data_IF_479178693826
#
_entry.id   IF_479178693826
#
_cell.length_a   1.000
_cell.length_b   1.000
_cell.length_c   1.000
_cell.angle_alpha   90.00
_cell.angle_beta   90.00
_cell.angle_gamma   90.00
#
_symmetry.space_group_name_H-M   'P 1'
#
loop_
_entity.id
_entity.type
_entity.pdbx_description
1 polymer ?
#
# COMPACT_ATOMS: atom_id res chain seq x y z
N UNK A 1 39.13 34.59 59.90
CA UNK A 1 38.92 35.10 58.40
C UNK A 1 39.09 33.47 57.87
N UNK A 2 37.56 32.83 57.92
CA UNK A 2 37.67 31.67 56.92
C UNK A 2 37.66 31.80 55.45
N UNK A 3 37.62 31.33 54.84
CA UNK A 3 37.79 31.65 53.27
C UNK A 3 36.92 30.37 52.78
N UNK A 4 35.61 30.61 52.38
CA UNK A 4 34.86 29.86 51.80
C UNK A 4 35.37 29.33 50.03
N UNK A 5 36.34 28.29 50.07
CA UNK A 5 36.36 27.88 48.19
C UNK A 5 34.65 27.22 48.17
N UNK A 6 34.65 28.09 46.67
CA UNK A 6 33.09 27.30 45.59
C UNK A 6 33.99 26.27 44.86
N UNK A 7 33.67 25.20 44.76
CA UNK A 7 33.82 24.04 44.12
C UNK A 7 32.74 24.62 42.73
N UNK A 8 33.35 24.49 41.97
CA UNK A 8 32.44 24.26 40.63
C UNK A 8 31.88 22.84 40.33
N UNK A 9 30.31 22.68 40.67
CA UNK A 9 29.84 21.54 40.16
C UNK A 9 29.70 21.75 38.58
N UNK A 10 30.63 20.85 37.55
CA UNK A 10 30.94 20.70 36.26
C UNK A 10 29.42 19.66 36.23
N UNK A 11 27.99 20.08 35.58
CA UNK A 11 27.28 19.69 35.13
C UNK A 11 27.83 18.91 33.61
N UNK A 12 28.26 17.87 33.35
CA UNK A 12 28.43 17.19 32.72
C UNK A 12 26.86 16.77 31.84
N UNK A 13 26.63 17.39 30.74
CA UNK A 13 25.80 17.10 30.16
C UNK A 13 25.87 15.93 29.36
N UNK A 14 25.44 14.72 29.20
CA UNK A 14 25.78 13.70 28.55
C UNK A 14 24.55 13.80 27.56
N UNK A 15 24.82 14.63 26.79
CA UNK A 15 23.86 14.60 25.18
C UNK A 15 23.81 13.33 24.66
N UNK A 16 23.03 12.43 25.32
CA UNK A 16 22.77 10.99 24.62
C UNK A 16 22.46 11.36 23.27
N UNK A 17 22.90 11.12 22.02
CA UNK A 17 22.85 11.18 20.97
C UNK A 17 22.68 9.76 20.38
N UNK A 18 21.00 9.37 20.68
CA UNK A 18 20.89 8.04 20.38
C UNK A 18 20.93 8.09 18.79
N UNK A 19 21.58 7.27 18.04
CA UNK A 19 21.76 7.39 16.70
C UNK A 19 20.84 6.80 16.62
N UNK A 20 19.69 7.54 15.24
CA UNK A 20 18.50 7.10 14.91
C UNK A 20 18.77 5.43 14.16
N UNK A 21 18.04 3.91 14.33
CA UNK A 21 17.98 3.14 13.63
C UNK A 21 17.14 2.26 13.03
N UNK A 22 16.90 1.37 12.62
CA UNK A 22 15.87 0.59 11.84
C UNK A 22 15.81 -0.38 12.23
N UNK A 23 14.69 -1.21 13.01
CA UNK A 23 14.54 -2.48 13.74
C UNK A 23 13.45 -2.75 12.95
N UNK A 24 13.14 -4.03 12.66
CA UNK A 24 12.14 -4.49 11.97
C UNK A 24 11.78 -5.75 13.41
N UNK A 25 11.52 -4.70 14.57
CA UNK A 25 11.51 -5.24 16.35
C UNK A 25 9.99 -6.13 16.47
N UNK A 26 9.71 -7.16 16.50
CA UNK A 26 8.84 -8.04 16.84
C UNK A 26 6.95 -7.32 16.52
N UNK A 27 7.19 -5.75 16.99
CA UNK A 27 6.10 -5.16 17.52
C UNK A 27 5.86 -4.23 16.07
N UNK A 28 7.51 -3.79 15.20
CA UNK A 28 7.30 -3.39 14.08
C UNK A 28 6.41 -4.37 13.12
N UNK A 29 7.05 -6.31 13.06
CA UNK A 29 6.15 -7.28 12.25
C UNK A 29 5.22 -7.09 12.36
N UNK A 30 4.38 -7.34 13.55
CA UNK A 30 3.34 -7.59 13.91
C UNK A 30 2.53 -6.08 13.64
N UNK A 31 2.54 -5.26 13.52
CA UNK A 31 1.96 -3.75 13.22
C UNK A 31 1.95 -4.01 11.67
N UNK A 32 2.95 -3.96 10.92
CA UNK A 32 2.84 -4.53 9.52
C UNK A 32 2.32 -5.37 8.75
N UNK A 33 1.92 -6.45 10.11
CA UNK A 33 0.79 -7.61 9.40
C UNK A 33 -0.38 -7.51 9.32
N UNK A 34 -0.35 -6.46 10.32
CA UNK A 34 -2.26 -5.51 10.96
C UNK A 34 -2.46 -4.39 9.89
N UNK A 35 -1.15 -4.01 9.17
CA UNK A 35 -1.42 -3.56 8.08
C UNK A 35 -1.97 -4.03 6.79
N UNK A 36 -1.38 -4.62 6.43
CA UNK A 36 -1.66 -5.65 5.48
C UNK A 36 -2.99 -6.19 5.38
N UNK A 37 -3.10 -6.44 7.11
CA UNK A 37 -4.74 -7.22 7.23
C UNK A 37 -5.67 -6.03 7.10
N UNK A 38 -5.62 -4.86 6.78
CA UNK A 38 -6.17 -3.42 7.10
C UNK A 38 -6.55 -3.35 8.37
N UNK A 39 -6.27 -3.98 9.45
CA UNK A 39 -6.49 -3.63 11.26
C UNK A 39 -5.64 -2.39 11.27
N UNK A 40 -6.32 -0.96 11.04
CA UNK A 40 -5.27 -0.26 11.30
C UNK A 40 -5.23 -0.01 12.60
N UNK A 41 -6.14 0.43 13.65
CA UNK A 41 -6.31 0.44 14.86
C UNK A 41 -5.39 -0.83 15.43
N UNK A 42 -5.09 -1.85 15.49
CA UNK A 42 -4.76 -2.79 16.28
C UNK A 42 -3.03 -2.51 15.45
N UNK A 43 -2.79 -2.21 14.30
CA UNK A 43 -1.38 -1.55 14.19
C UNK A 43 -0.82 -0.54 14.40
N UNK A 44 -1.68 0.53 14.96
CA UNK A 44 -1.58 1.59 15.86
C UNK A 44 -0.61 1.32 17.34
N UNK A 45 -1.54 0.71 17.86
CA UNK A 45 -1.49 0.22 18.80
C UNK A 45 0.10 -0.63 19.56
N UNK A 46 0.73 -1.32 18.51
CA UNK A 46 2.32 -1.58 18.13
C UNK A 46 3.14 -0.84 17.62
N UNK A 47 2.68 -0.20 16.80
CA UNK A 47 3.70 1.09 16.41
C UNK A 47 3.59 2.30 17.95
N UNK A 48 3.00 2.52 18.74
CA UNK A 48 2.66 3.12 19.93
C UNK A 48 3.35 2.20 21.02
N UNK A 49 3.29 1.12 21.35
CA UNK A 49 4.17 0.45 21.58
C UNK A 49 5.79 0.48 21.58
N UNK A 50 6.34 0.24 20.82
CA UNK A 50 7.40 0.36 20.17
C UNK A 50 7.94 1.70 20.19
N UNK A 51 7.38 2.61 19.53
CA UNK A 51 7.81 4.03 19.97
C UNK A 51 8.35 4.34 21.48
N UNK A 52 7.30 3.76 22.32
CA UNK A 52 7.24 3.91 23.82
C UNK A 52 9.32 3.06 24.50
N UNK A 53 9.01 2.59 23.46
CA UNK A 53 10.39 1.27 23.81
C UNK A 53 11.44 1.22 23.54
N UNK A 54 11.48 1.58 22.17
CA UNK A 54 12.79 2.01 21.09
C UNK A 54 12.54 3.32 20.71
N UNK A 55 12.79 4.20 21.10
CA UNK A 55 12.16 5.61 20.43
C UNK A 55 13.27 6.02 19.21
N UNK A 56 14.36 5.47 19.52
CA UNK A 56 15.16 5.92 18.56
C UNK A 56 14.81 4.89 17.11
N UNK A 57 14.31 4.07 17.33
CA UNK A 57 13.75 2.62 15.80
C UNK A 57 12.98 3.87 15.01
N UNK A 58 13.03 4.49 14.12
CA UNK A 58 12.25 4.77 12.73
C UNK A 58 11.23 4.56 12.04
N UNK A 59 11.45 2.92 11.95
CA UNK A 59 10.62 1.82 10.80
C UNK A 59 9.40 2.43 11.82
N UNK A 60 8.90 2.49 12.81
CA UNK A 60 6.90 2.68 13.21
C UNK A 60 6.61 4.03 12.50
N UNK A 61 7.31 4.84 12.18
CA UNK A 61 7.14 6.54 11.59
C UNK A 61 6.97 5.93 9.69
N UNK A 62 7.97 5.03 9.23
CA UNK A 62 7.30 4.97 8.13
C UNK A 62 6.23 3.86 7.99
N UNK A 63 5.91 3.00 8.75
CA UNK A 63 4.57 2.04 9.03
C UNK A 63 3.33 3.01 9.23
N UNK A 64 3.22 4.00 9.84
CA UNK A 64 2.21 5.11 10.10
C UNK A 64 1.79 5.31 8.30
N UNK A 65 3.25 6.07 7.74
CA UNK A 65 3.10 6.28 6.24
C UNK A 65 2.07 5.65 5.67
N UNK A 66 2.57 4.02 5.91
CA UNK A 66 1.90 3.18 5.12
C UNK A 66 0.43 2.71 5.28
N UNK A 67 -0.06 3.38 6.82
CA UNK A 67 -1.22 3.23 7.45
C UNK A 67 -2.12 4.17 6.72
N UNK A 68 -1.39 5.75 6.51
CA UNK A 68 -1.51 6.72 6.13
C UNK A 68 -2.18 6.48 4.74
N UNK A 69 -0.85 6.13 3.87
CA UNK A 69 -1.45 5.73 2.25
C UNK A 69 -2.32 5.06 2.21
N UNK A 70 -2.62 3.48 3.00
CA UNK A 70 -3.68 2.78 2.40
C UNK A 70 -4.87 3.15 2.62
N UNK A 71 -5.22 4.17 4.14
CA UNK A 71 -6.63 5.00 4.08
C UNK A 71 -6.69 5.53 2.92
N UNK A 72 -6.11 6.20 2.66
CA UNK A 72 -6.50 7.72 1.57
C UNK A 72 -6.79 6.49 -0.21
N UNK A 73 -5.73 5.76 0.09
CA UNK A 73 -5.69 4.78 -1.62
C UNK A 73 -7.09 4.49 -1.76
N UNK A 74 -7.63 3.78 -0.23
CA UNK A 74 -8.43 2.68 -0.04
C UNK A 74 -9.97 3.62 0.10
N UNK A 75 -10.10 4.76 0.87
CA UNK A 75 -11.06 5.41 1.05
C UNK A 75 -11.21 6.76 -0.19
N UNK A 76 -10.46 7.08 -0.72
CA UNK A 76 -10.30 8.18 -1.75
C UNK A 76 -10.44 9.93 -1.03
N UNK A 77 -10.74 9.88 0.31
CA UNK A 77 -11.59 10.97 0.82
C UNK A 77 -10.59 12.01 1.02
N UNK A 78 -10.83 13.13 0.49
CA UNK A 78 -10.00 14.24 0.21
C UNK A 78 -9.61 14.64 1.81
N UNK A 79 -10.38 14.79 2.85
CA UNK A 79 -10.25 15.49 4.07
C UNK A 79 -8.79 14.46 4.87
N UNK A 80 -8.82 13.16 4.61
CA UNK A 80 -7.90 12.07 5.09
C UNK A 80 -6.70 12.27 4.29
N UNK A 81 -6.51 12.85 2.92
CA UNK A 81 -5.29 13.40 2.63
C UNK A 81 -4.94 14.83 2.12
N UNK A 82 -5.92 15.37 2.91
CA UNK A 82 -4.86 16.56 3.38
C UNK A 82 -4.24 16.47 4.52
N UNK A 83 -4.82 15.90 5.65
CA UNK A 83 -4.54 15.75 6.93
C UNK A 83 -3.42 14.94 6.98
N UNK A 84 -2.80 14.10 6.56
CA UNK A 84 -1.97 13.16 6.13
C UNK A 84 -0.89 13.99 5.39
N UNK A 85 -0.72 15.11 4.39
CA UNK A 85 0.03 15.78 4.37
C UNK A 85 0.99 16.12 5.04
N UNK A 86 1.17 16.99 6.34
CA UNK A 86 1.86 17.29 7.30
C UNK A 86 2.58 16.20 8.03
N UNK A 87 2.09 15.15 8.03
CA UNK A 87 2.32 14.01 8.74
C UNK A 87 3.57 13.71 7.99
N UNK A 88 3.47 13.34 6.63
CA UNK A 88 4.28 12.87 5.67
C UNK A 88 5.52 13.77 6.05
N UNK A 89 5.51 15.12 5.95
CA UNK A 89 6.76 16.01 5.81
C UNK A 89 7.87 16.13 7.15
N UNK A 90 6.59 15.49 8.39
CA UNK A 90 7.63 14.66 9.51
C UNK A 90 8.47 13.51 9.54
N UNK A 91 7.22 12.82 9.25
CA UNK A 91 8.14 11.75 9.18
C UNK A 91 9.29 11.45 7.55
N UNK A 92 9.25 12.20 6.73
CA UNK A 92 10.69 12.06 6.24
C UNK A 92 11.64 12.92 6.76
N UNK A 93 11.17 13.85 7.17
CA UNK A 93 12.62 14.57 8.32
C UNK A 93 13.10 13.46 9.24
N UNK A 94 12.18 12.91 9.96
CA UNK A 94 12.99 11.70 10.93
C UNK A 94 14.00 10.76 10.15
N UNK A 95 13.17 10.20 8.99
CA UNK A 95 13.84 9.00 8.26
C UNK A 95 15.07 9.74 7.48
N UNK A 96 15.07 11.15 7.44
CA UNK A 96 16.41 11.79 6.64
C UNK A 96 17.55 11.66 7.71
N UNK A 97 17.20 11.74 9.09
CA UNK A 97 18.37 11.47 10.54
C UNK A 97 18.73 10.15 9.79
N UNK A 98 18.47 9.41 9.58
CA UNK A 98 19.06 8.21 9.60
C UNK A 98 20.69 8.26 8.55
N UNK A 99 21.61 7.36 9.04
CA UNK A 99 23.07 7.51 8.37
C UNK A 99 22.94 7.21 7.14
N UNK A 100 23.79 7.95 6.10
CA UNK A 100 24.01 7.47 4.13
C UNK A 100 24.58 5.80 4.33
N UNK A 101 24.87 5.90 5.63
CA UNK A 101 25.36 4.19 5.31
C UNK A 101 24.77 3.37 5.91
N UNK A 102 23.20 3.56 6.19
CA UNK A 102 21.74 2.42 6.11
C UNK A 102 21.18 2.51 4.68
N UNK A 103 21.34 1.08 4.59
CA UNK A 103 20.18 0.66 3.38
C UNK A 103 18.69 1.35 3.34
N UNK A 104 18.33 1.33 4.38
CA UNK A 104 17.19 1.83 4.47
C UNK A 104 16.81 3.32 4.46
N UNK A 105 17.73 4.31 4.68
CA UNK A 105 17.47 5.59 4.89
C UNK A 105 16.69 5.97 3.33
N UNK A 106 17.66 5.49 2.08
CA UNK A 106 17.15 5.59 0.92
C UNK A 106 15.89 5.03 0.47
N UNK A 107 15.99 3.84 0.90
CA UNK A 107 14.80 2.43 1.06
C UNK A 107 13.60 3.11 1.45
N UNK A 108 13.44 3.95 2.71
CA UNK A 108 12.22 4.23 3.38
C UNK A 108 11.67 5.42 2.48
N UNK A 109 12.59 6.60 2.56
CA UNK A 109 12.19 7.71 1.68
C UNK A 109 11.90 7.74 0.31
N UNK A 110 12.30 6.60 -0.33
CA UNK A 110 12.32 6.32 -1.56
C UNK A 110 10.40 5.30 -1.55
N UNK A 111 9.90 4.91 -0.48
CA UNK A 111 8.83 4.23 -0.42
C UNK A 111 7.97 5.43 0.22
N UNK A 112 8.12 6.05 0.21
CA UNK A 112 7.16 7.46 1.47
C UNK A 112 7.09 8.20 -0.18
N UNK A 113 7.65 8.43 -0.83
CA UNK A 113 7.60 9.49 -2.10
C UNK A 113 6.53 8.17 -3.13
N UNK A 114 6.71 7.36 -3.20
CA UNK A 114 6.49 6.13 -4.23
C UNK A 114 4.85 6.27 -3.58
N UNK A 115 4.46 5.97 -2.19
CA UNK A 115 2.85 5.68 -1.64
C UNK A 115 2.43 7.49 -2.09
N UNK A 116 3.08 8.55 -1.66
CA UNK A 116 2.56 9.87 -2.32
C UNK A 116 2.33 10.26 -3.37
N UNK A 117 3.22 9.22 -4.39
CA UNK A 117 2.92 9.28 -5.97
C UNK A 117 1.61 8.59 -6.20
N UNK A 118 1.41 7.61 -5.64
CA UNK A 118 0.06 6.65 -6.03
C UNK A 118 -1.42 7.46 -5.37
N UNK A 119 -1.26 8.09 -4.17
CA UNK A 119 -1.97 9.06 -3.38
C UNK A 119 -2.72 10.17 -3.73
N UNK A 120 -1.57 11.00 -4.77
CA UNK A 120 -1.50 12.10 -5.65
C UNK A 120 -2.73 11.77 -7.16
N UNK A 121 -1.90 10.71 -7.74
CA UNK A 121 -2.66 9.74 -8.65
C UNK A 121 -3.84 9.40 -8.36
N UNK A 122 -4.80 9.59 -7.32
CA UNK A 122 -6.06 8.74 -6.91
C UNK A 122 -6.71 10.76 -7.24
N UNK A 123 -5.66 11.66 -6.68
CA UNK A 123 -6.92 13.00 -6.73
C UNK A 123 -6.20 13.73 -7.93
N UNK A 124 -5.50 13.42 -8.93
CA UNK A 124 -5.36 13.54 -10.46
C UNK A 124 -4.44 14.79 -10.26
N UNK A 125 -3.33 14.90 -9.49
CA UNK A 125 -2.43 15.66 -9.20
C UNK A 125 -1.35 14.98 -9.70
N UNK A 126 -1.30 15.20 -10.97
CA UNK A 126 -0.41 14.23 -11.85
C UNK A 126 0.82 14.94 -12.16
N UNK A 127 1.05 16.45 -12.05
CA UNK A 127 2.46 16.90 -11.67
C UNK A 127 3.56 16.82 -9.73
N UNK A 128 2.70 16.86 -9.03
CA UNK A 128 2.60 16.61 -7.85
C UNK A 128 3.19 14.90 -7.77
N UNK A 129 2.35 14.05 -8.58
CA UNK A 129 2.52 12.74 -8.40
C UNK A 129 4.06 12.89 -9.48
N UNK A 130 4.13 13.27 -10.15
CA UNK A 130 5.52 12.94 -11.48
C UNK A 130 6.60 13.39 -10.21
N UNK A 131 7.31 14.41 -9.65
CA UNK A 131 7.82 14.59 -8.50
C UNK A 131 8.07 13.96 -7.83
N UNK A 132 7.11 13.39 -6.88
CA UNK A 132 7.18 12.50 -6.22
C UNK A 132 7.90 10.94 -6.56
N UNK A 133 7.72 10.61 -7.62
CA UNK A 133 7.88 9.54 -8.58
C UNK A 133 9.31 10.09 -8.68
N UNK A 134 10.11 11.13 -9.05
CA UNK A 134 11.28 11.18 -9.92
C UNK A 134 11.92 11.25 -8.37
N UNK A 135 11.69 11.74 -7.46
CA UNK A 135 12.33 11.38 -5.98
C UNK A 135 12.51 10.12 -5.71
N UNK A 136 11.58 9.34 -5.93
CA UNK A 136 11.49 7.94 -5.33
C UNK A 136 12.24 7.06 -5.90
N UNK A 137 12.65 7.29 -7.19
CA UNK A 137 13.54 6.97 -8.38
C UNK A 137 14.91 7.00 -8.21
N UNK A 138 15.09 8.41 -8.10
CA UNK A 138 16.67 8.45 -8.03
C UNK A 138 16.79 8.33 -6.50
N UNK A 139 16.33 8.39 -5.87
CA UNK A 139 16.52 7.51 -4.37
C UNK A 139 16.75 5.84 -4.57
N UNK A 140 16.09 4.92 -5.17
CA UNK A 140 16.18 3.98 -4.83
C UNK A 140 17.10 3.62 -5.80
N UNK A 141 17.33 3.92 -7.27
CA UNK A 141 18.72 3.83 -8.31
C UNK A 141 20.03 3.80 -6.78
N UNK A 142 20.41 5.34 -6.38
CA UNK A 142 21.07 5.76 -5.68
C UNK A 142 21.48 4.37 -4.49
N UNK A 143 20.32 4.09 -3.92
CA UNK A 143 20.62 3.08 -2.95
C UNK A 143 20.82 1.39 -3.17
N UNK A 144 20.28 1.32 -4.71
CA UNK A 144 20.80 0.06 -5.54
C UNK A 144 22.01 0.34 -5.60
N UNK A 145 22.90 0.84 -6.20
CA UNK A 145 24.02 1.33 -6.37
C UNK A 145 25.31 1.03 -5.21
N UNK A 146 24.60 1.58 -4.04
CA UNK A 146 25.47 1.72 -2.80
C UNK A 146 25.18 0.39 -1.77
N UNK A 147 24.31 -0.20 -2.32
CA UNK A 147 23.79 -1.28 -1.74
C UNK A 147 22.85 -2.64 -2.46
N UNK A 148 23.48 -3.15 -3.39
CA UNK A 148 23.83 -3.50 -4.40
C UNK A 148 22.81 -5.33 -3.88
N UNK A 149 23.04 -5.72 -2.97
CA UNK A 149 22.45 -6.89 -1.92
C UNK A 149 21.35 -6.64 -0.95
N UNK A 150 20.88 -5.41 -0.90
CA UNK A 150 19.57 -5.22 0.01
C UNK A 150 18.89 -5.06 -1.17
N UNK A 151 17.75 -6.85 -1.48
CA UNK A 151 16.73 -7.21 -2.03
C UNK A 151 15.71 -6.21 -2.09
N UNK A 152 15.32 -6.04 -1.35
CA UNK A 152 13.72 -4.92 -1.07
C UNK A 152 13.60 -3.69 -1.94
N UNK A 153 14.80 -3.34 -2.29
CA UNK A 153 15.21 -2.15 -3.73
C UNK A 153 14.45 -2.63 -4.82
N UNK A 154 14.32 -3.73 -5.43
CA UNK A 154 13.88 -4.50 -6.32
C UNK A 154 12.23 -3.96 -6.57
N UNK A 155 11.79 -4.34 -5.34
CA UNK A 155 10.27 -3.85 -5.18
C UNK A 155 9.77 -3.07 -5.79
N UNK A 156 10.57 -2.05 -4.99
CA UNK A 156 10.09 -0.40 -5.34
C UNK A 156 10.29 0.03 -6.73
N UNK A 157 11.18 0.07 -7.17
CA UNK A 157 12.13 -0.29 -8.87
C UNK A 157 11.04 -1.08 -9.55
N UNK A 158 11.11 -1.83 -9.34
CA UNK A 158 9.65 -2.75 -10.13
C UNK A 158 8.50 -2.10 -10.31
N UNK A 159 8.28 -1.59 -8.88
CA UNK A 159 6.70 -0.59 -8.73
C UNK A 159 6.98 0.43 -9.97
N UNK A 160 8.35 1.09 -9.83
CA UNK A 160 8.39 2.60 -10.62
C UNK A 160 8.16 2.30 -11.88
N UNK A 161 9.15 1.10 -12.71
CA UNK A 161 9.36 0.61 -14.15
C UNK A 161 7.74 0.64 -14.06
N UNK A 162 6.68 0.03 -13.72
CA UNK A 162 5.37 -0.68 -13.94
C UNK A 162 4.44 1.22 -14.23
N UNK A 163 5.13 1.47 -13.22
CA UNK A 163 4.48 2.81 -13.09
C UNK A 163 4.75 3.63 -14.05
N UNK A 164 5.79 3.80 -14.59
CA UNK A 164 6.72 4.56 -15.70
C UNK A 164 5.73 3.83 -17.20
N UNK A 165 6.12 2.48 -17.20
CA UNK A 165 5.48 1.83 -18.62
C UNK A 165 3.82 2.05 -19.11
N UNK A 166 2.91 2.63 -17.52
CA UNK A 166 1.66 2.85 -17.42
C UNK A 166 1.28 4.09 -18.33
N UNK A 167 2.26 5.38 -18.50
CA UNK A 167 1.47 6.28 -18.67
C UNK A 167 1.29 7.10 -19.86
N UNK A 168 0.17 7.34 -20.13
CA UNK A 168 -0.37 7.25 -21.24
C UNK A 168 0.51 8.14 -22.21
N UNK A 169 0.65 8.21 -23.62
CA UNK A 169 1.80 9.01 -24.39
C UNK A 169 1.17 10.88 -24.42
N UNK A 170 -0.46 10.76 -23.90
CA UNK A 170 -0.36 12.30 -24.09
C UNK A 170 0.53 13.22 -22.67
N UNK A 171 0.85 12.17 -21.80
CA UNK A 171 1.75 12.36 -20.72
C UNK A 171 3.10 12.06 -20.67
N UNK A 172 3.20 11.81 -22.11
CA UNK A 172 4.81 11.52 -22.08
C UNK A 172 5.96 12.96 -21.71
N UNK A 173 5.33 13.69 -22.12
CA UNK A 173 6.12 15.40 -22.01
C UNK A 173 6.70 15.20 -20.30
N UNK A 174 5.71 14.71 -19.16
CA UNK A 174 5.94 14.91 -18.22
C UNK A 174 7.62 13.71 -17.80
N UNK A 175 7.46 12.62 -18.72
CA UNK A 175 8.62 11.48 -18.06
C UNK A 175 9.93 12.24 -18.80
N UNK A 176 9.73 13.27 -19.72
CA UNK A 176 10.99 13.13 -20.41
C UNK A 176 11.81 14.56 -19.73
N UNK A 177 10.96 14.84 -18.73
CA UNK A 177 11.29 16.13 -18.25
C UNK A 177 12.23 15.36 -16.87
N UNK A 178 11.34 14.08 -16.48
CA UNK A 178 12.09 13.17 -14.99
C UNK A 178 13.19 12.13 -15.49
N UNK A 179 13.30 12.21 -16.70
CA UNK A 179 14.17 11.60 -17.39
C UNK A 179 14.59 9.49 -17.06
N UNK A 180 13.12 9.03 -16.91
CA UNK A 180 13.10 7.88 -15.98
C UNK A 180 12.32 7.32 -17.01
N UNK A 181 13.12 6.20 -17.72
CA UNK A 181 12.83 4.91 -18.12
C UNK A 181 12.19 3.82 -17.71
N UNK A 182 10.99 2.61 -18.22
CA UNK A 182 10.57 1.55 -17.49
C UNK A 182 9.50 1.10 -18.33
N UNK A 183 9.06 -0.01 -18.38
CA UNK A 183 8.73 -0.65 -18.86
C UNK A 183 7.19 -1.70 -17.90
N UNK A 184 6.33 -1.92 -17.91
CA UNK A 184 5.22 -3.07 -17.05
C UNK A 184 5.82 -4.28 -16.97
N UNK A 185 6.99 -4.85 -18.24
CA UNK A 185 7.53 -6.24 -18.37
C UNK A 185 8.59 -6.23 -17.90
N UNK A 186 9.41 -5.09 -17.82
CA UNK A 186 10.72 -5.26 -17.08
C UNK A 186 10.57 -5.19 -15.15
N UNK A 187 9.39 -3.89 -14.79
CA UNK A 187 9.13 -4.06 -13.34
C UNK A 187 8.43 -5.45 -12.90
N UNK A 188 7.10 -5.98 -13.58
CA UNK A 188 6.74 -7.24 -13.31
C UNK A 188 8.13 -8.30 -13.34
N UNK A 189 8.84 -8.37 -13.92
CA UNK A 189 9.82 -9.45 -14.08
C UNK A 189 11.04 -9.42 -12.83
N UNK A 190 11.12 -8.00 -12.11
CA UNK A 190 11.84 -7.62 -11.21
C UNK A 190 10.48 -8.09 -10.04
N UNK A 191 9.80 -8.13 -9.97
CA UNK A 191 8.94 -8.66 -8.69
C UNK A 191 8.51 -10.17 -8.47
N UNK A 192 8.72 -10.41 -9.67
CA UNK A 192 8.47 -12.31 -9.74
C UNK A 192 10.05 -12.83 -9.50
N UNK A 193 10.86 -12.25 -9.69
CA UNK A 193 12.31 -12.65 -9.18
C UNK A 193 12.22 -12.50 -7.30
N UNK A 194 11.76 -11.19 -6.77
CA UNK A 194 11.58 -11.17 -5.51
C UNK A 194 10.47 -12.04 -5.10
N UNK A 195 9.59 -12.44 -5.70
CA UNK A 195 8.49 -13.38 -5.47
C UNK A 195 9.21 -14.67 -5.14
N UNK A 196 10.18 -15.02 -6.05
CA UNK A 196 10.40 -16.38 -5.70
C UNK A 196 11.74 -16.88 -5.46
N UNK A 197 12.47 -15.26 -4.87
CA UNK A 197 13.84 -15.63 -3.66
C UNK A 197 13.17 -15.71 -2.01
N UNK A 198 11.67 -14.93 -2.05
CA UNK A 198 10.88 -14.85 -0.70
C UNK A 198 10.43 -16.31 -0.62
N UNK A 199 10.09 -17.11 -1.83
CA UNK A 199 9.84 -18.58 -1.47
C UNK A 199 10.80 -19.47 -1.13
N UNK A 200 11.75 -19.26 -1.45
CA UNK A 200 13.26 -20.05 -1.39
C UNK A 200 14.05 -19.69 -0.47
N UNK A 201 13.97 -19.05 0.10
CA UNK A 201 14.57 -18.30 1.12
C UNK A 201 14.10 -17.43 2.36
N UNK A 202 14.22 -17.85 3.36
CA UNK A 202 13.63 -17.50 4.70
C UNK A 202 13.54 -16.11 5.07
N UNK A 203 14.98 -15.94 4.72
CA UNK A 203 15.53 -14.73 5.11
C UNK A 203 14.90 -13.44 4.58
N UNK A 204 14.57 -13.91 3.22
CA UNK A 204 13.45 -12.86 2.40
C UNK A 204 12.06 -13.03 2.25
N UNK A 205 11.25 -13.86 3.46
CA UNK A 205 10.12 -14.18 3.27
C UNK A 205 9.13 -12.69 3.45
N UNK A 206 9.75 -12.12 4.33
CA UNK A 206 8.93 -10.81 4.93
C UNK A 206 8.38 -10.06 3.51
N UNK A 207 9.45 -10.43 2.75
CA UNK A 207 9.05 -9.47 1.36
C UNK A 207 7.88 -10.19 0.08
N UNK A 208 7.35 -11.35 1.29
CA UNK A 208 6.51 -12.26 0.30
C UNK A 208 4.90 -11.71 -0.20
N UNK A 209 4.55 -10.81 1.00
CA UNK A 209 2.98 -10.46 0.97
C UNK A 209 3.03 -9.17 0.04
N UNK A 210 4.34 -8.08 0.44
CA UNK A 210 4.06 -6.80 -0.26
C UNK A 210 4.19 -7.46 -1.69
N UNK A 211 5.24 -7.95 -2.26
CA UNK A 211 5.28 -8.46 -3.48
C UNK A 211 4.08 -9.06 -4.38
N UNK A 212 3.43 -10.36 -3.86
CA UNK A 212 2.27 -10.37 -3.95
C UNK A 212 0.87 -9.42 -4.11
N UNK A 213 0.75 -8.47 -3.70
CA UNK A 213 0.04 -7.34 -3.29
C UNK A 213 0.33 -6.45 -4.93
N UNK A 214 1.67 -6.16 -5.05
CA UNK A 214 1.83 -5.73 -5.99
C UNK A 214 1.44 -6.84 -7.38
N UNK A 215 2.06 -7.63 -7.68
CA UNK A 215 2.00 -8.63 -8.43
C UNK A 215 0.24 -8.66 -8.94
N UNK A 216 -0.27 -9.19 -8.29
CA UNK A 216 -2.19 -9.17 -7.88
C UNK A 216 -2.37 -7.86 -8.42
N UNK A 217 -2.12 -6.65 -8.38
CA UNK A 217 -2.68 -5.28 -8.72
C UNK A 217 -2.47 -5.76 -10.43
N UNK A 218 -1.02 -5.66 -10.96
CA UNK A 218 -0.49 -5.78 -12.47
C UNK A 218 -1.65 -6.78 -12.92
N UNK A 219 -1.81 -8.08 -12.37
CA UNK A 219 -2.10 -9.37 -12.90
C UNK A 219 -3.62 -8.84 -13.28
N UNK A 220 -3.98 -8.16 -12.24
CA UNK A 220 -5.89 -7.88 -12.47
C UNK A 220 -6.17 -6.73 -13.32
N UNK A 221 -5.26 -5.81 -13.34
CA UNK A 221 -5.64 -4.49 -13.80
C UNK A 221 -4.74 -3.94 -15.16
N UNK A 222 -3.65 -4.22 -15.13
CA UNK A 222 -2.49 -3.75 -15.99
C UNK A 222 -2.65 -4.48 -17.05
N UNK A 223 -1.96 -5.90 -17.23
CA UNK A 223 -1.88 -7.28 -17.94
C UNK A 223 -2.19 -8.05 -17.31
N UNK A 224 -3.27 -8.43 -17.93
CA UNK A 224 -4.07 -9.47 -17.17
C UNK A 224 -3.96 -11.00 -18.07
N UNK A 225 -3.65 -12.23 -17.26
CA UNK A 225 -3.11 -13.19 -17.73
C UNK A 225 -4.08 -14.23 -16.74
N UNK A 226 -5.22 -15.09 -17.27
CA UNK A 226 -6.02 -16.05 -16.78
C UNK A 226 -4.99 -16.83 -15.79
N UNK A 227 -3.14 -17.45 -16.97
CA UNK A 227 -2.78 -17.95 -15.98
C UNK A 227 -1.76 -17.78 -15.05
N UNK A 228 -1.38 -17.04 -15.22
CA UNK A 228 -0.82 -15.86 -14.06
C UNK A 228 -1.29 -15.94 -12.84
N UNK A 229 -2.67 -15.20 -13.22
CA UNK A 229 -3.66 -15.00 -11.69
C UNK A 229 -3.96 -16.12 -11.09
N UNK A 230 -4.27 -17.60 -12.04
CA UNK A 230 -4.69 -18.60 -10.93
C UNK A 230 -3.53 -18.84 -10.31
N UNK A 231 -2.02 -18.56 -10.69
CA UNK A 231 -0.96 -19.56 -10.19
C UNK A 231 -0.90 -18.21 -8.45
N UNK A 232 -0.90 -16.99 -8.97
CA UNK A 232 -1.15 -16.35 -7.72
C UNK A 232 -1.98 -16.37 -6.95
N UNK A 233 -3.59 -16.79 -7.28
CA UNK A 233 -4.27 -17.31 -6.63
C UNK A 233 -3.67 -18.31 -5.25
N UNK A 234 -2.91 -19.00 -6.03
CA UNK A 234 -2.36 -20.15 -4.80
C UNK A 234 -1.90 -19.23 -3.79
N UNK A 235 -1.03 -18.07 -4.07
CA UNK A 235 -0.12 -17.65 -2.81
C UNK A 235 -1.22 -16.90 -2.00
N UNK A 236 -2.43 -16.22 -2.74
CA UNK A 236 -3.63 -15.08 -2.16
C UNK A 236 -4.20 -15.36 -1.29
N UNK A 237 -4.53 -16.68 -1.81
CA UNK A 237 -5.67 -17.60 -0.52
C UNK A 237 -5.62 -17.93 0.79
N UNK A 238 -4.34 -18.38 1.03
CA UNK A 238 -3.81 -18.77 2.13
C UNK A 238 -4.03 -16.91 3.00
N UNK A 239 -3.41 -15.90 2.58
CA UNK A 239 -3.49 -14.19 3.30
C UNK A 239 -4.78 -14.11 3.25
N UNK A 240 -6.09 -14.64 2.72
CA UNK A 240 -7.52 -13.42 2.36
C UNK A 240 -8.56 -13.74 3.64
N UNK A 241 -7.59 -14.98 4.37
CA UNK A 241 -8.39 -15.54 5.76
C UNK A 241 -8.24 -14.22 6.74
N UNK A 242 -7.22 -13.97 6.76
CA UNK A 242 -6.80 -12.66 7.46
C UNK A 242 -6.62 -11.35 7.11
N UNK A 243 -6.67 -10.96 5.87
CA UNK A 243 -6.79 -9.60 5.93
C UNK A 243 -7.79 -9.74 4.38
N UNK A 244 -8.07 -8.56 4.80
CA UNK A 244 -9.36 -7.81 3.68
C UNK A 244 -8.79 -7.51 1.89
N UNK A 245 -7.45 -7.32 1.96
CA UNK A 245 -6.83 -6.87 1.01
C UNK A 245 -6.95 -7.78 -0.10
N UNK A 246 -5.73 -8.70 0.64
CA UNK A 246 -6.28 -10.47 -0.19
C UNK A 246 -6.96 -10.83 -0.61
N UNK A 247 -8.56 -10.54 0.44
CA UNK A 247 -9.80 -11.22 -0.09
C UNK A 247 -9.92 -10.91 -0.93
N UNK A 248 -10.10 -9.48 -1.33
CA UNK A 248 -10.27 -8.27 -2.38
C UNK A 248 -9.75 -8.84 -3.48
N UNK A 249 -8.42 -8.99 -3.55
CA UNK A 249 -7.76 -9.97 -4.61
C UNK A 249 -7.95 -10.90 -5.34
N UNK A 250 -8.49 -12.29 -4.32
CA UNK A 250 -8.72 -13.27 -4.35
C UNK A 250 -10.10 -13.12 -5.14
N UNK A 251 -10.82 -12.52 -4.47
CA UNK A 251 -12.79 -12.94 -5.00
C UNK A 251 -12.48 -11.83 -6.36
N UNK A 252 -11.56 -11.29 -6.87
CA UNK A 252 -11.78 -10.55 -8.14
C UNK A 252 -11.40 -11.52 -9.20
N UNK A 253 -9.94 -12.30 -8.62
CA UNK A 253 -9.25 -13.37 -9.57
C UNK A 253 -10.34 -14.38 -9.53
N UNK A 254 -10.84 -14.74 -8.77
CA UNK A 254 -11.73 -16.38 -8.69
C UNK A 254 -13.17 -15.58 -10.18
N UNK A 255 -13.66 -14.24 -9.66
CA UNK A 255 -15.02 -13.71 -10.44
C UNK A 255 -14.57 -13.91 -11.86
N UNK A 256 -13.25 -12.73 -12.30
CA UNK A 256 -12.42 -12.89 -13.31
C UNK A 256 -12.34 -13.96 -14.37
N UNK A 257 -12.22 -15.15 -13.70
CA UNK A 257 -11.49 -16.86 -13.93
C UNK A 257 -12.80 -17.52 -13.96
N UNK A 258 -14.06 -17.07 -13.78
CA UNK A 258 -15.75 -17.69 -13.53
C UNK A 258 -15.55 -18.63 -12.55
N UNK A 259 -14.69 -18.86 -11.58
CA UNK A 259 -15.23 -19.47 -10.42
C UNK A 259 -15.85 -18.70 -9.40
N UNK A 260 -16.97 -18.65 -9.68
CA UNK A 260 -18.04 -17.83 -8.68
C UNK A 260 -18.60 -18.61 -7.78
N UNK A 261 -18.36 -20.02 -8.07
CA UNK A 261 -18.65 -20.83 -6.08
C UNK A 261 -17.45 -20.35 -5.17
N UNK A 262 -16.29 -20.70 -5.48
CA UNK A 262 -15.49 -20.05 -4.94
C UNK A 262 -15.07 -18.74 -4.43
N UNK A 263 -15.57 -17.44 -4.79
CA UNK A 263 -15.75 -16.19 -4.66
C UNK A 263 -16.59 -16.55 -4.15
N UNK A 264 -18.00 -16.98 -4.12
CA UNK A 264 -19.22 -16.80 -2.83
C UNK A 264 -18.84 -17.31 -1.27
N UNK A 265 -18.02 -18.47 -2.00
CA UNK A 265 -17.60 -18.80 -0.22
C UNK A 265 -16.18 -17.64 0.26
N UNK A 266 -15.76 -17.18 -0.69
CA UNK A 266 -14.81 -16.27 0.19
C UNK A 266 -15.41 -14.81 0.68
N UNK A 267 -16.14 -14.36 0.03
CA UNK A 267 -16.78 -13.36 -0.33
C UNK A 267 -17.90 -13.67 1.73
N UNK A 268 -18.62 -14.30 1.49
CA UNK A 268 -18.93 -14.99 2.85
C UNK A 268 -18.49 -15.38 4.46
N UNK A 269 -16.90 -15.67 4.25
CA UNK A 269 -16.39 -15.80 4.58
C UNK A 269 -15.87 -14.37 5.21
N UNK A 270 -15.83 -13.06 4.52
CA UNK A 270 -15.44 -11.56 4.79
C UNK A 270 -16.55 -11.08 5.44
N UNK A 271 -17.79 -11.27 4.99
CA UNK A 271 -19.02 -10.38 5.72
C UNK A 271 -19.24 -9.72 7.00
N UNK A 272 -18.26 -10.43 8.13
CA UNK A 272 -18.40 -9.95 9.25
C UNK A 272 -16.98 -9.83 9.94
N UNK A 273 -16.57 -8.63 9.71
CA UNK A 273 -14.92 -8.20 10.35
C UNK A 273 -15.40 -6.62 11.06
N UNK A 274 -15.18 -7.25 12.12
CA UNK A 274 -15.09 -6.17 13.31
C UNK A 274 -13.68 -5.65 13.45
N UNK A 275 -13.14 -4.42 13.61
CA UNK A 275 -12.17 -3.79 13.73
C UNK A 275 -11.19 -3.67 12.67
N UNK A 276 -11.38 -4.14 11.53
CA UNK A 276 -11.17 -4.06 9.54
C UNK A 276 -11.68 -2.41 9.46
N UNK A 277 -10.83 -1.50 8.77
CA UNK A 277 -10.82 -0.37 7.94
C UNK A 277 -11.86 -1.27 7.11
N UNK A 278 -12.66 0.24 7.09
CA UNK A 278 -13.70 -0.23 5.82
C UNK A 278 -13.46 -0.04 4.79
N UNK A 279 -13.91 -0.89 3.86
CA UNK A 279 -13.56 -1.22 2.51
C UNK A 279 -14.36 -1.47 1.60
N UNK A 280 -14.89 0.15 1.34
CA UNK A 280 -15.96 -0.05 0.69
C UNK A 280 -15.94 -0.92 -1.22
N UNK A 281 -15.21 -0.95 -1.56
CA UNK A 281 -15.17 -1.44 -2.67
C UNK A 281 -15.08 -2.88 -2.88
N UNK A 282 -15.28 -3.77 -1.78
CA UNK A 282 -16.02 -4.68 -1.52
C UNK A 282 -16.95 -4.96 -1.78
N UNK A 283 -17.77 -3.83 -1.23
CA UNK A 283 -19.33 -3.97 -1.19
C UNK A 283 -19.41 -3.44 -2.94
N UNK A 284 -18.93 -2.64 -3.64
CA UNK A 284 -18.99 -2.79 -5.18
C UNK A 284 -18.88 -4.28 -5.77
N UNK A 285 -17.31 -4.74 -5.69
CA UNK A 285 -16.78 -6.06 -6.00
C UNK A 285 -18.50 -6.88 -5.64
N UNK A 286 -18.80 -7.06 -4.47
CA UNK A 286 -20.37 -8.07 -4.19
C UNK A 286 -21.25 -7.96 -5.22
N UNK A 287 -21.48 -6.39 -5.39
CA UNK A 287 -22.67 -5.96 -6.13
C UNK A 287 -22.31 -6.37 -7.76
N UNK A 288 -21.32 -6.89 -8.41
CA UNK A 288 -20.67 -6.88 -9.23
C UNK A 288 -21.15 -8.37 -9.34
N UNK A 289 -20.52 -9.64 -8.27
CA UNK A 289 -21.30 -10.27 -8.34
C UNK A 289 -22.62 -11.16 -8.26
N UNK A 290 -23.22 -10.31 -7.39
CA UNK A 290 -25.14 -10.71 -7.27
C UNK A 290 -25.34 -10.44 -8.71
N UNK A 291 -24.90 -9.26 -9.58
CA UNK A 291 -25.57 -8.78 -10.76
C UNK A 291 -25.33 -10.14 -11.84
N UNK A 292 -23.84 -10.64 -11.86
CA UNK A 292 -23.60 -11.84 -12.92
C UNK A 292 -24.17 -12.75 -12.21
N UNK A 293 -25.03 -12.89 -11.20
CA UNK A 293 -26.28 -14.17 -10.84
C UNK A 293 -27.45 -13.53 -11.41
N UNK A 294 -27.69 -12.39 -12.01
CA UNK A 294 -29.48 -12.04 -11.72
C UNK A 294 -29.69 -11.91 -10.30
N UNK A 295 -29.12 -12.01 -9.54
CA UNK A 295 -29.86 -11.14 -8.17
C UNK A 295 -29.49 -9.88 -8.66
N UNK A 296 -30.73 -9.44 -8.83
CA UNK A 296 -30.51 -7.76 -8.92
C UNK A 296 -31.19 -7.12 -7.66
N UNK A 297 -31.88 -7.56 -6.80
CA UNK A 297 -32.37 -6.89 -5.28
C UNK A 297 -31.26 -6.41 -4.44
N UNK A 298 -29.98 -8.12 -4.46
CA UNK A 298 -28.66 -7.89 -3.44
C UNK A 298 -28.01 -6.96 -4.54
N UNK A 299 -27.54 -7.41 -5.53
CA UNK A 299 -26.81 -6.22 -6.50
C UNK A 299 -27.18 -4.42 -5.97
N UNK A 300 -28.26 -4.51 -6.28
CA UNK A 300 -29.09 -2.98 -6.08
C UNK A 300 -28.51 -2.58 -4.70
N UNK A 301 -28.71 -3.49 -3.70
CA UNK A 301 -28.72 -3.17 -2.48
C UNK A 301 -27.18 -3.13 -1.93
N UNK A 302 -26.23 -3.40 -1.96
CA UNK A 302 -24.76 -3.35 -2.18
C UNK A 302 -23.75 -2.13 -2.88
N UNK A 303 -25.01 -2.07 -4.32
CA UNK A 303 -24.25 -1.00 -5.16
C UNK A 303 -24.55 0.75 -4.26
N UNK A 304 -25.94 0.35 -3.60
CA UNK A 304 -26.25 1.65 -2.66
C UNK A 304 -25.48 2.16 -1.43
N UNK A 305 -25.16 0.43 -1.20
CA UNK A 305 -24.46 0.85 0.24
C UNK A 305 -23.14 1.21 0.24
N UNK A 306 -22.08 0.91 -0.84
CA UNK A 306 -21.30 1.55 -1.64
C UNK A 306 -21.56 2.84 -1.39
N UNK A 307 -22.32 3.34 -2.58
CA UNK A 307 -23.01 5.06 -3.11
C UNK A 307 -23.07 5.80 -2.09
N UNK A 308 -23.40 5.32 -0.71
CA UNK A 308 -23.86 6.06 0.38
C UNK A 308 -22.58 6.58 1.63
N UNK A 309 -21.75 5.33 1.09
CA UNK A 309 -20.58 5.20 2.37
C UNK A 309 -19.21 5.61 1.93
N UNK A 310 -19.16 5.40 0.31
CA UNK A 310 -17.65 5.75 -0.18
C UNK A 310 -17.59 7.12 -0.60
N UNK A 311 -16.65 7.95 0.43
CA UNK A 311 -16.65 9.40 -0.38
C UNK A 311 -15.64 9.59 -1.81
N UNK A 312 -14.92 8.37 -2.17
CA UNK A 312 -14.17 9.16 -3.44
C UNK A 312 -15.32 9.10 -4.63
N UNK A 313 -14.25 9.08 -5.98
CA UNK A 313 -14.73 9.14 -7.26
C UNK A 313 -14.80 8.35 -7.83
N UNK A 314 -14.10 7.09 -7.80
CA UNK A 314 -14.01 5.90 -8.41
C UNK A 314 -15.71 5.12 -8.39
N UNK A 315 -15.61 4.42 -9.57
CA UNK A 315 -17.07 3.36 -10.09
C UNK A 315 -18.22 4.46 -9.29
N UNK A 316 -18.26 5.07 -9.45
CA UNK A 316 -19.73 6.03 -8.88
C UNK A 316 -20.07 5.95 -9.87
N UNK A 317 -20.13 6.57 -10.80
CA UNK A 317 -20.88 6.40 -12.38
C UNK A 317 -21.00 5.34 -12.53
N UNK A 318 -20.39 4.23 -12.48
CA UNK A 318 -20.69 2.86 -12.72
C UNK A 318 -21.90 1.93 -12.23
N UNK A 319 -21.54 2.11 -10.62
CA UNK A 319 -22.62 1.99 -9.32
C UNK A 319 -23.99 2.30 -9.85
N UNK A 320 -24.54 3.56 -10.43
CA UNK A 320 -25.61 4.42 -10.84
C UNK A 320 -25.98 3.44 -12.11
N UNK A 321 -25.00 3.43 -13.01
CA UNK A 321 -25.00 2.82 -14.53
C UNK A 321 -26.05 1.15 -14.17
N UNK A 322 -25.32 0.30 -13.42
CA UNK A 322 -25.75 -0.91 -12.75
C UNK A 322 -26.81 -1.36 -11.90
N UNK A 323 -26.77 -0.06 -11.06
CA UNK A 323 -28.43 0.16 -10.35
C UNK A 323 -29.79 0.15 -11.44
N UNK A 324 -29.32 0.93 -12.42
CA UNK A 324 -30.18 1.39 -13.85
C UNK A 324 -30.32 -0.10 -14.40
N UNK A 325 -29.29 -0.65 -15.08
CA UNK A 325 -28.99 -2.39 -15.55
C UNK A 325 -30.00 -3.42 -14.36
N UNK A 326 -29.80 -3.48 -13.11
CA UNK A 326 -30.87 -4.18 -12.18
C UNK A 326 -32.71 -4.11 -12.92
N UNK A 327 -32.56 -2.64 -12.78
CA UNK A 327 -34.08 -2.42 -13.45
C UNK A 327 -34.73 -2.73 -14.60
N UNK A 328 -33.84 -2.34 -15.68
CA UNK A 328 -34.10 -2.63 -16.76
C UNK A 328 -34.14 -4.30 -16.77
N UNK A 329 -32.95 -5.28 -16.35
CA UNK A 329 -33.20 -6.60 -16.23
C UNK A 329 -34.63 -7.40 -15.41
N UNK A 330 -34.82 -6.27 -14.73
CA UNK A 330 -36.85 -6.94 -14.82
C UNK A 330 -37.56 -6.32 -15.42
N UNK A 331 -37.40 -5.89 -16.24
CA UNK A 331 -38.79 -5.41 -17.23
C UNK A 331 -38.82 -3.52 -16.70
N UNK A 332 -38.48 -2.99 -15.63
CA UNK A 332 -38.74 -1.86 -15.41
C UNK A 332 -38.00 -1.13 -16.17
N UNK A 333 -38.67 0.16 -16.83
CA UNK A 333 -37.78 0.65 -17.95
C UNK A 333 -38.44 2.76 -17.61
N UNK A 334 -38.98 2.72 -16.55
CA UNK A 334 -39.72 3.95 -16.18
C UNK A 334 -38.13 4.89 -15.51
#
# INVERSE_FOLDING_TARGET
>A
MLKFGLLPVLFLIITYQGNSQVSNSPDCKQAYKEIMSMKFEQAEEYLTSEKKTTPENIYPYYLENYIDFLKIFISEDEEIFDNAEDNKLQRIKLIEALPDTSPYRNYLLANVNLQWAFARLKFKEYFSAAIELNRAYHLIEENTENFPDFYPNKITHGVIKIIVGLVPEKYNWILSIISIEGSVEDGTNELYEVLQLSNSDTNYAYLQEETIFYLGFVELNINPDKTKSLILLEEILPLADSSLLFAYMGVNILTKTAQNDKAEILFNKIQNRAGYYPFYYLDYLNAEFYLKKLDTDNARKLYSKFLKNFKGKNYIKDAWRKIAWTYLLEGNTE
#
